data_IF_275275400002
#
_entry.id   IF_275275400002
#
_cell.length_a   1.000
_cell.length_b   1.000
_cell.length_c   1.000
_cell.angle_alpha   90.00
_cell.angle_beta   90.00
_cell.angle_gamma   90.00
#
_symmetry.space_group_name_H-M   'P 1'
#
loop_
_entity.id
_entity.type
_entity.pdbx_description
1 polymer ?
#
# COMPACT_ATOMS: atom_id res chain seq x y z
N UNK A 1 9.00 19.46 31.92
CA UNK A 1 7.53 18.89 32.52
C UNK A 1 6.93 18.08 31.21
N UNK A 2 7.92 16.86 31.43
CA UNK A 2 7.75 15.99 29.85
C UNK A 2 7.08 14.58 30.09
N UNK A 3 6.49 14.27 31.06
CA UNK A 3 5.81 13.10 31.29
C UNK A 3 3.78 12.98 31.40
N UNK A 4 3.30 13.74 31.08
CA UNK A 4 2.03 13.24 31.71
C UNK A 4 1.01 13.21 30.56
N UNK A 5 1.08 12.91 29.64
CA UNK A 5 0.48 13.62 28.31
C UNK A 5 -0.06 12.57 27.43
N UNK A 6 -0.06 11.04 27.69
CA UNK A 6 -0.63 10.45 26.65
C UNK A 6 -2.46 10.06 26.90
N UNK A 7 -2.78 10.63 26.79
CA UNK A 7 -4.58 10.58 27.23
C UNK A 7 -4.59 9.78 26.14
N UNK A 8 -5.51 8.43 26.82
CA UNK A 8 -5.86 7.50 25.90
C UNK A 8 -6.94 8.19 24.45
N UNK A 9 -6.87 7.57 23.50
CA UNK A 9 -7.78 8.37 22.50
C UNK A 9 -7.34 10.07 21.97
N UNK A 10 -6.33 10.61 22.49
CA UNK A 10 -5.93 11.80 22.11
C UNK A 10 -4.36 11.74 21.32
N UNK A 11 -3.91 11.99 20.48
CA UNK A 11 -2.65 12.20 20.00
C UNK A 11 -1.51 12.83 20.38
N UNK A 12 -0.76 12.63 20.60
CA UNK A 12 0.92 12.85 20.95
C UNK A 12 1.08 14.33 20.84
N UNK A 13 1.17 15.72 21.61
CA UNK A 13 1.55 16.68 21.35
C UNK A 13 2.81 16.91 19.80
N UNK A 14 3.31 15.99 19.75
CA UNK A 14 4.05 16.26 18.31
C UNK A 14 3.32 16.09 17.12
N UNK A 15 2.26 15.93 17.18
CA UNK A 15 1.31 15.59 16.04
C UNK A 15 0.22 16.83 15.86
N UNK A 16 0.86 17.56 16.95
CA UNK A 16 -0.32 18.95 16.99
C UNK A 16 -0.65 19.32 15.37
N UNK A 17 0.44 19.76 14.67
CA UNK A 17 0.35 20.73 13.21
C UNK A 17 -0.43 19.69 12.30
N UNK A 18 -0.83 18.11 12.40
CA UNK A 18 -1.52 17.42 11.76
C UNK A 18 -2.74 17.41 12.17
N UNK A 19 -3.33 17.50 13.11
CA UNK A 19 -4.83 16.99 13.47
C UNK A 19 -5.70 18.31 13.05
N UNK A 20 -6.81 17.90 12.18
CA UNK A 20 -7.66 18.47 12.26
C UNK A 20 -9.05 18.64 12.87
N UNK A 21 -10.21 19.12 13.29
CA UNK A 21 -11.29 18.65 14.30
C UNK A 21 -12.29 19.09 13.07
N UNK A 22 -13.67 18.55 13.72
CA UNK A 22 -14.68 19.28 12.81
C UNK A 22 -15.41 20.30 13.77
N UNK A 23 -15.02 20.92 14.94
CA UNK A 23 -15.77 21.52 15.64
C UNK A 23 -14.46 22.74 16.36
N UNK A 24 -14.56 24.09 15.99
CA UNK A 24 -14.10 24.74 16.83
C UNK A 24 -12.65 24.51 15.82
N UNK A 25 -12.52 25.10 14.70
CA UNK A 25 -10.91 24.31 13.87
C UNK A 25 -9.90 25.38 14.26
N UNK A 26 -9.99 26.69 14.55
CA UNK A 26 -8.95 27.79 15.04
C UNK A 26 -8.63 27.58 16.76
N UNK A 27 -9.14 26.52 17.05
CA UNK A 27 -9.20 26.65 18.69
C UNK A 27 -7.62 25.92 18.57
N UNK A 28 -6.56 26.56 19.67
CA UNK A 28 -5.18 25.78 20.32
C UNK A 28 -5.49 24.31 20.93
N UNK A 29 -4.82 23.16 20.64
CA UNK A 29 -5.15 22.42 21.08
C UNK A 29 -4.81 22.50 22.41
N UNK A 30 -4.25 22.82 23.64
CA UNK A 30 -4.11 23.07 24.59
C UNK A 30 -5.57 23.82 25.47
N UNK A 31 -5.93 24.74 24.95
CA UNK A 31 -7.06 25.32 25.17
C UNK A 31 -8.16 24.33 24.94
N UNK A 32 -8.80 23.80 23.98
CA UNK A 32 -9.19 22.36 23.65
C UNK A 32 -9.39 21.46 24.69
N UNK A 33 -8.10 21.20 24.80
CA UNK A 33 -7.91 20.44 25.93
C UNK A 33 -8.43 20.67 27.57
N UNK A 34 -8.58 21.89 27.92
CA UNK A 34 -9.16 22.59 29.13
C UNK A 34 -10.36 22.23 28.96
N UNK A 35 -11.05 23.04 28.06
CA UNK A 35 -12.20 23.16 27.97
C UNK A 35 -12.80 21.48 27.58
N UNK A 36 -12.25 20.67 27.19
CA UNK A 36 -13.01 19.30 27.00
C UNK A 36 -12.91 18.72 28.64
N UNK A 37 -11.23 19.08 28.99
CA UNK A 37 -11.77 18.23 30.93
C UNK A 37 -12.90 19.04 31.90
N UNK A 38 -12.73 20.32 31.44
CA UNK A 38 -13.72 20.81 32.17
C UNK A 38 -15.02 20.46 32.15
N UNK A 39 -15.67 20.45 30.71
CA UNK A 39 -16.99 19.69 30.65
C UNK A 39 -17.03 18.84 31.05
N UNK A 40 -16.34 17.53 31.08
CA UNK A 40 -16.24 16.43 31.44
C UNK A 40 -16.21 16.04 32.89
N UNK A 41 -15.30 17.03 33.94
CA UNK A 41 -15.61 17.15 35.41
C UNK A 41 -17.23 18.03 35.38
N UNK A 42 -17.37 18.92 34.91
CA UNK A 42 -18.95 19.47 35.26
C UNK A 42 -19.66 18.62 35.33
N UNK A 43 -19.75 17.57 34.13
CA UNK A 43 -20.43 16.23 33.28
C UNK A 43 -20.63 16.01 34.37
N UNK A 44 -19.73 15.31 34.91
CA UNK A 44 -19.66 14.09 36.23
C UNK A 44 -20.03 14.63 37.21
N UNK A 45 -19.98 15.63 37.58
CA UNK A 45 -20.23 16.73 39.14
C UNK A 45 -21.53 16.66 39.25
N UNK A 46 -22.32 16.96 38.23
CA UNK A 46 -24.11 17.22 38.17
C UNK A 46 -24.64 15.94 37.79
N UNK A 47 -23.75 14.70 37.50
CA UNK A 47 -24.53 13.33 37.84
C UNK A 47 -24.49 12.83 38.82
N UNK A 48 -23.17 13.37 39.70
CA UNK A 48 -23.17 12.39 40.75
C UNK A 48 -24.62 13.52 42.14
N UNK A 49 -24.48 14.70 41.77
CA UNK A 49 -25.14 15.47 42.67
C UNK A 49 -26.58 15.49 41.97
N UNK A 50 -26.94 15.11 40.93
CA UNK A 50 -28.60 15.12 40.80
C UNK A 50 -29.20 13.69 40.68
N UNK A 51 -27.67 12.60 40.89
CA UNK A 51 -28.02 11.27 40.69
C UNK A 51 -28.70 10.97 39.46
N UNK A 52 -28.80 11.05 38.41
CA UNK A 52 -29.29 11.28 36.98
C UNK A 52 -28.24 11.52 36.07
N UNK A 53 -28.53 10.15 34.76
CA UNK A 53 -27.44 10.35 33.81
C UNK A 53 -27.89 11.70 32.97
N UNK A 54 -28.86 12.22 32.90
CA UNK A 54 -29.15 13.03 31.54
C UNK A 54 -28.69 14.17 32.00
N UNK A 55 -28.13 15.01 33.05
CA UNK A 55 -27.94 16.51 32.85
C UNK A 55 -26.51 16.51 32.71
N UNK A 56 -25.59 15.35 33.41
CA UNK A 56 -24.53 15.79 32.96
C UNK A 56 -24.05 15.04 32.05
N UNK A 57 -24.73 14.31 30.90
CA UNK A 57 -24.69 13.39 29.64
C UNK A 57 -24.44 14.69 28.53
N UNK A 58 -25.35 15.66 28.75
CA UNK A 58 -25.11 17.12 27.73
C UNK A 58 -23.88 17.11 27.62
N UNK A 59 -23.20 17.65 28.85
CA UNK A 59 -21.81 18.35 29.10
C UNK A 59 -20.54 17.15 28.38
N UNK A 60 -21.12 15.88 29.09
CA UNK A 60 -19.93 14.94 27.98
C UNK A 60 -20.78 14.62 26.62
N UNK A 61 -21.40 14.95 26.01
CA UNK A 61 -21.45 15.02 24.71
C UNK A 61 -21.07 16.31 23.85
N UNK A 62 -21.23 17.26 24.25
CA UNK A 62 -20.14 18.49 24.37
C UNK A 62 -19.05 18.27 24.64
N UNK A 63 -18.51 17.75 25.34
CA UNK A 63 -16.80 17.68 25.13
C UNK A 63 -16.67 16.30 24.41
N UNK A 64 -17.22 14.78 24.03
CA UNK A 64 -16.55 14.24 23.25
C UNK A 64 -16.58 14.69 21.25
N UNK A 65 -17.69 15.87 21.19
CA UNK A 65 -17.83 16.73 20.03
C UNK A 65 -16.54 17.50 19.91
N UNK A 66 -16.62 18.05 20.73
CA UNK A 66 -15.36 18.83 20.88
C UNK A 66 -13.56 18.18 20.65
N UNK A 67 -13.67 16.84 20.92
CA UNK A 67 -12.88 16.10 21.10
C UNK A 67 -12.36 15.58 19.29
N UNK A 68 -13.73 15.71 18.89
CA UNK A 68 -13.82 14.58 17.62
C UNK A 68 -12.89 15.14 16.47
N UNK A 69 -12.07 14.01 16.20
CA UNK A 69 -10.62 14.03 15.07
C UNK A 69 -11.31 14.04 14.08
N UNK A 70 -10.97 14.76 13.21
CA UNK A 70 -11.39 14.28 11.42
C UNK A 70 -10.05 13.86 11.05
N UNK A 71 -11.10 12.74 10.49
CA UNK A 71 -10.19 11.35 9.57
C UNK A 71 -9.40 11.81 8.50
N UNK A 72 -8.16 11.10 8.51
CA UNK A 72 -7.18 11.30 7.65
C UNK A 72 -7.39 10.03 6.25
N UNK A 73 -7.58 10.86 5.02
CA UNK A 73 -7.61 10.14 3.83
C UNK A 73 -6.58 10.20 2.94
N UNK A 74 -5.28 9.37 2.68
CA UNK A 74 -4.37 8.95 1.85
C UNK A 74 -5.12 9.61 0.34
N UNK A 75 -5.96 9.27 -0.06
CA UNK A 75 -6.70 9.34 -1.80
C UNK A 75 -6.37 10.47 -2.03
N UNK A 76 -6.74 11.80 -1.01
CA UNK A 76 -6.91 13.12 -1.20
C UNK A 76 -5.83 13.48 -1.52
N UNK A 77 -4.74 13.17 -1.29
CA UNK A 77 -3.25 13.52 -1.59
C UNK A 77 -2.81 13.40 -2.95
N UNK A 78 -3.52 11.95 -3.40
CA UNK A 78 -3.20 11.92 -5.28
C UNK A 78 -4.34 12.08 -6.21
N UNK A 79 -5.16 13.16 -5.44
CA UNK A 79 -5.59 13.97 -6.26
C UNK A 79 -4.82 14.72 -7.29
N UNK A 80 -4.69 14.87 -8.21
CA UNK A 80 -3.72 16.16 -9.44
C UNK A 80 -2.10 15.35 -9.60
N UNK A 81 -2.20 14.16 -9.17
CA UNK A 81 -0.96 13.31 -9.76
C UNK A 81 -1.06 13.07 -11.38
N UNK A 82 -0.03 13.24 -11.77
CA UNK A 82 -0.49 12.91 -13.55
C UNK A 82 1.30 11.74 -13.39
N UNK A 83 0.90 10.85 -14.35
CA UNK A 83 1.47 10.16 -14.48
C UNK A 83 2.80 10.62 -15.94
N UNK A 84 3.99 10.29 -15.37
CA UNK A 84 4.50 10.66 -16.27
C UNK A 84 5.21 9.57 -17.62
N UNK A 85 5.52 10.13 -18.73
CA UNK A 85 5.68 9.44 -20.03
C UNK A 85 6.68 8.53 -19.74
N UNK A 86 7.84 8.83 -19.35
CA UNK A 86 9.12 8.29 -19.33
C UNK A 86 9.47 7.48 -17.97
N UNK A 87 10.24 6.51 -18.23
CA UNK A 87 10.52 4.92 -17.49
C UNK A 87 11.76 6.00 -17.08
N UNK A 88 12.04 5.79 -15.70
CA UNK A 88 13.47 6.40 -14.54
C UNK A 88 13.91 5.17 -14.53
N UNK A 89 14.87 4.56 -15.02
CA UNK A 89 15.91 3.93 -14.33
C UNK A 89 16.17 3.90 -13.12
N UNK A 90 16.24 2.86 -11.97
CA UNK A 90 17.04 2.94 -10.61
C UNK A 90 17.70 1.78 -9.63
N UNK A 91 17.94 2.15 -9.00
CA UNK A 91 18.91 0.71 -8.23
C UNK A 91 17.73 0.09 -7.55
N UNK A 92 18.30 -1.21 -7.25
CA UNK A 92 17.39 -2.09 -6.19
C UNK A 92 17.58 -1.53 -5.05
N UNK A 93 18.06 -0.79 -4.17
CA UNK A 93 18.04 -0.05 -2.84
C UNK A 93 16.61 0.74 -3.28
N UNK A 94 16.15 1.81 -4.48
CA UNK A 94 14.73 2.11 -4.26
C UNK A 94 13.88 1.55 -4.26
N UNK A 95 13.79 0.03 -5.06
CA UNK A 95 12.77 -0.97 -5.22
C UNK A 95 12.47 -1.77 -3.59
N UNK A 96 14.04 -1.83 -2.88
CA UNK A 96 13.82 -1.93 -1.26
C UNK A 96 13.20 -0.87 -0.43
N UNK A 97 13.06 0.32 -0.80
CA UNK A 97 13.16 1.14 -0.34
C UNK A 97 11.73 1.65 0.04
N UNK A 98 10.72 1.58 -1.46
CA UNK A 98 9.04 1.15 -1.71
C UNK A 98 8.61 0.11 -0.77
N UNK A 99 9.16 -0.70 -0.87
CA UNK A 99 8.92 -1.91 0.00
C UNK A 99 8.90 -1.51 1.69
N UNK A 100 9.74 -1.08 1.79
CA UNK A 100 9.63 -0.42 3.48
C UNK A 100 8.90 0.44 3.97
N UNK A 101 8.44 1.54 3.25
CA UNK A 101 7.17 2.15 3.18
C UNK A 101 5.69 1.48 3.02
N UNK A 102 5.56 0.57 2.21
CA UNK A 102 4.66 -0.40 2.33
C UNK A 102 4.41 -0.79 3.39
N UNK A 103 5.86 -1.43 3.94
CA UNK A 103 5.40 -1.89 5.35
C UNK A 103 5.28 -1.39 6.55
N UNK A 104 6.00 -0.07 6.69
CA UNK A 104 6.01 0.89 7.93
C UNK A 104 4.45 1.53 7.61
N UNK A 105 4.03 1.58 6.53
CA UNK A 105 2.57 2.10 6.34
C UNK A 105 1.14 1.13 6.71
N UNK A 106 1.39 0.00 6.32
CA UNK A 106 0.35 -1.27 7.14
C UNK A 106 0.70 -1.31 8.11
N UNK A 107 2.26 -1.25 9.14
CA UNK A 107 2.47 -0.77 11.06
C UNK A 107 1.38 -0.40 11.52
N UNK A 108 1.89 1.23 11.09
CA UNK A 108 1.00 2.60 11.61
C UNK A 108 -0.53 1.85 11.00
N UNK A 109 -1.10 1.09 10.53
CA UNK A 109 -2.47 1.27 10.25
C UNK A 109 -3.06 0.38 11.28
N UNK A 110 -2.71 -0.43 12.51
CA UNK A 110 -2.95 -1.10 13.46
C UNK A 110 -3.04 -0.64 14.48
N UNK A 111 -3.87 0.66 14.92
CA UNK A 111 -4.84 1.01 15.87
C UNK A 111 -5.57 0.64 16.40
N UNK A 112 -5.77 -0.11 17.87
CA UNK A 112 -6.33 -0.78 18.37
C UNK A 112 -7.90 0.26 18.78
N UNK A 113 -7.77 1.74 18.47
CA UNK A 113 -8.99 2.57 18.53
C UNK A 113 -9.42 2.96 17.10
N UNK A 114 -8.96 2.28 16.01
CA UNK A 114 -9.81 2.79 14.75
C UNK A 114 -9.95 1.21 14.09
N UNK A 115 -11.47 1.54 14.56
CA UNK A 115 -12.50 0.44 13.79
C UNK A 115 -12.16 -0.26 12.18
N UNK A 116 -11.64 0.82 11.69
CA UNK A 116 -11.31 0.50 9.88
C UNK A 116 -10.32 -0.53 9.79
N UNK A 117 -9.66 -1.06 10.76
CA UNK A 117 -9.13 -2.45 11.01
C UNK A 117 -9.43 -3.73 11.74
N UNK A 118 -9.33 -4.66 11.40
CA UNK A 118 -9.45 -5.87 12.62
C UNK A 118 -9.12 -6.27 13.65
N UNK A 119 -7.85 -5.78 14.48
CA UNK A 119 -7.68 -4.99 15.63
C UNK A 119 -8.78 -4.39 16.28
N UNK A 120 -9.07 -3.50 15.76
CA UNK A 120 -9.55 -2.23 16.56
C UNK A 120 -11.05 -2.73 16.34
N UNK A 121 -11.70 -3.24 15.13
CA UNK A 121 -12.71 -3.80 15.16
C UNK A 121 -13.23 -5.13 16.62
N UNK A 122 -12.32 -5.77 16.58
CA UNK A 122 -11.98 -6.74 17.28
C UNK A 122 -12.24 -6.90 18.76
N UNK A 123 -11.16 -5.75 19.44
CA UNK A 123 -11.16 -4.83 20.69
C UNK A 123 -12.47 -4.18 20.49
N UNK A 124 -13.14 -3.25 19.67
CA UNK A 124 -14.67 -2.56 19.37
C UNK A 124 -15.59 -3.78 20.36
N UNK A 125 -15.66 -5.30 19.79
CA UNK A 125 -16.74 -5.98 20.12
C UNK A 125 -16.62 -6.38 21.47
N UNK A 126 -15.25 -6.86 21.92
CA UNK A 126 -15.09 -7.18 23.06
C UNK A 126 -14.98 -6.27 24.11
N UNK A 127 -14.94 -4.88 23.84
CA UNK A 127 -15.46 -3.68 25.02
C UNK A 127 -17.18 -3.75 24.95
N UNK A 128 -17.56 -3.41 23.94
CA UNK A 128 -19.18 -3.99 23.69
C UNK A 128 -19.47 -5.23 24.53
N UNK A 129 -19.15 -6.38 24.58
CA UNK A 129 -19.33 -7.70 25.16
C UNK A 129 -19.17 -7.31 26.70
N UNK A 130 -18.08 -6.57 27.24
CA UNK A 130 -17.73 -6.38 28.33
C UNK A 130 -18.58 -5.24 29.17
N UNK A 131 -19.28 -4.23 28.24
CA UNK A 131 -20.21 -3.25 28.84
C UNK A 131 -21.82 -3.99 28.89
N UNK A 132 -21.93 -4.97 27.81
CA UNK A 132 -23.21 -5.78 28.07
C UNK A 132 -22.98 -6.41 29.65
N UNK A 133 -22.41 -7.08 29.87
CA UNK A 133 -22.25 -8.24 30.85
C UNK A 133 -22.34 -7.51 32.09
N UNK A 134 -21.54 -6.18 32.13
CA UNK A 134 -21.73 -5.19 32.98
C UNK A 134 -23.28 -4.76 33.06
N UNK A 135 -23.43 -4.10 31.99
CA UNK A 135 -25.23 -3.87 32.27
C UNK A 135 -26.18 -4.74 33.05
N UNK A 136 -25.84 -6.02 32.53
CA UNK A 136 -26.64 -7.29 33.09
C UNK A 136 -26.23 -7.44 34.72
N UNK A 137 -25.24 -7.28 35.33
CA UNK A 137 -24.55 -7.70 36.88
C UNK A 137 -25.19 -6.33 37.63
N UNK A 138 -25.23 -5.26 36.63
CA UNK A 138 -25.40 -3.67 37.89
C UNK A 138 -26.95 -3.34 37.99
N UNK A 139 -28.05 -4.31 36.77
CA UNK A 139 -29.86 -4.16 36.71
C UNK A 139 -30.09 -5.25 37.30
N UNK A 140 -29.39 -6.28 37.93
CA UNK A 140 -29.95 -7.13 38.69
C UNK A 140 -29.40 -7.08 40.53
N UNK A 141 -28.78 -5.81 40.51
CA UNK A 141 -28.26 -5.80 41.66
C UNK A 141 -29.05 -4.41 42.76
N UNK A 142 -29.93 -4.78 43.65
CA UNK A 142 -30.80 -3.72 44.18
C UNK A 142 -30.26 -2.51 44.65
N UNK A 143 -30.38 -1.08 44.26
CA UNK A 143 -29.84 -0.11 44.80
C UNK A 143 -28.70 0.83 43.45
N UNK A 144 -28.49 -0.59 42.95
CA UNK A 144 -27.11 -0.51 41.72
C UNK A 144 -28.11 0.21 40.31
N UNK A 145 -28.93 0.51 40.06
CA UNK A 145 -29.57 1.01 38.74
C UNK A 145 -28.90 2.11 38.45
N UNK A 146 -29.21 3.08 39.58
CA UNK A 146 -28.58 4.44 39.28
C UNK A 146 -27.43 4.86 38.73
N UNK A 147 -26.16 4.02 39.27
CA UNK A 147 -24.80 4.29 39.18
C UNK A 147 -24.54 3.48 37.78
N UNK A 148 -25.10 2.54 37.61
CA UNK A 148 -25.00 1.32 36.32
C UNK A 148 -25.25 2.14 35.23
N UNK A 149 -26.76 3.07 35.27
CA UNK A 149 -27.58 3.79 34.15
C UNK A 149 -26.23 5.12 33.63
N UNK A 150 -25.33 5.68 34.63
CA UNK A 150 -24.46 6.94 34.57
C UNK A 150 -23.20 5.81 33.55
N UNK A 151 -23.34 4.73 34.54
CA UNK A 151 -21.73 4.25 33.98
C UNK A 151 -21.36 3.75 32.90
N UNK A 152 -22.84 3.68 32.07
CA UNK A 152 -23.42 3.18 30.93
C UNK A 152 -23.10 4.17 29.85
N UNK A 153 -23.91 5.26 30.15
CA UNK A 153 -24.44 6.31 29.41
C UNK A 153 -23.31 6.89 29.34
N UNK A 154 -22.03 7.23 30.64
CA UNK A 154 -20.75 7.92 29.88
C UNK A 154 -19.72 7.32 29.50
N UNK A 155 -19.80 5.71 30.05
CA UNK A 155 -18.89 5.14 28.87
C UNK A 155 -19.08 4.89 27.10
N UNK A 156 -20.51 4.99 26.74
CA UNK A 156 -20.98 4.92 26.02
C UNK A 156 -20.82 6.60 25.01
N UNK A 157 -20.80 7.22 25.61
CA UNK A 157 -20.55 8.79 25.29
C UNK A 157 -18.96 9.26 25.24
N UNK A 158 -18.51 8.75 26.31
CA UNK A 158 -17.18 9.24 26.36
C UNK A 158 -16.11 7.95 25.38
N UNK A 159 -16.38 7.03 24.91
CA UNK A 159 -15.58 5.99 24.76
C UNK A 159 -15.60 5.64 23.31
N UNK A 160 -17.05 5.64 22.78
CA UNK A 160 -17.78 4.38 22.05
C UNK A 160 -17.03 5.60 20.75
N UNK A 161 -17.53 7.10 20.79
CA UNK A 161 -17.03 7.74 19.72
C UNK A 161 -15.18 7.91 19.29
N UNK A 162 -14.52 7.42 20.32
CA UNK A 162 -13.27 7.11 19.92
C UNK A 162 -12.89 6.36 18.88
N UNK A 163 -13.59 5.10 18.23
CA UNK A 163 -13.32 4.20 17.96
C UNK A 163 -13.66 4.70 16.61
N UNK A 164 -14.71 5.96 16.06
CA UNK A 164 -15.24 6.37 14.94
C UNK A 164 -14.15 7.82 14.48
N UNK A 165 -13.72 8.21 15.77
CA UNK A 165 -13.06 9.58 15.55
C UNK A 165 -11.57 9.24 14.66
N UNK A 166 -10.67 10.30 14.09
CA UNK A 166 -9.70 10.29 13.19
C UNK A 166 -9.30 8.95 12.57
N UNK A 167 -10.46 8.27 11.77
CA UNK A 167 -10.21 6.98 10.95
C UNK A 167 -9.46 6.93 10.31
N UNK A 168 -8.46 6.41 10.01
CA UNK A 168 -6.95 6.96 9.13
C UNK A 168 -7.38 5.94 7.95
N UNK A 169 -7.84 6.39 6.81
CA UNK A 169 -7.96 5.60 5.52
C UNK A 169 -6.63 5.67 4.57
N UNK A 170 -5.92 4.36 4.80
CA UNK A 170 -4.49 4.68 3.80
C UNK A 170 -4.55 4.18 2.13
N UNK A 171 -3.69 4.99 1.71
CA UNK A 171 -3.53 4.30 0.28
C UNK A 171 -2.88 3.16 0.27
N UNK A 172 -2.86 2.43 -0.75
CA UNK A 172 -2.18 1.08 -0.66
C UNK A 172 -2.22 1.05 -2.04
N UNK A 173 -0.69 0.73 -2.83
CA UNK A 173 -0.66 0.29 -4.49
C UNK A 173 -0.32 -0.73 -4.11
N UNK A 174 -1.14 -1.70 -4.13
CA UNK A 174 -1.84 -3.38 -4.26
C UNK A 174 -0.46 -4.08 -5.63
N UNK A 175 -1.25 -2.96 -6.90
CA UNK A 175 -0.82 -3.50 -8.28
C UNK A 175 0.77 -3.43 -7.81
N UNK A 176 0.92 -2.19 -7.67
CA UNK A 176 2.89 -1.72 -7.63
C UNK A 176 3.62 -3.02 -7.06
N UNK A 177 2.99 -3.05 -5.80
CA UNK A 177 3.84 -3.90 -4.69
C UNK A 177 3.81 -5.33 -5.18
N UNK A 178 3.00 -5.64 -5.70
CA UNK A 178 2.94 -7.41 -6.69
C UNK A 178 4.13 -7.28 -7.57
N UNK A 179 4.36 -6.23 -8.54
CA UNK A 179 4.99 -5.78 -9.30
C UNK A 179 7.13 -5.92 -8.64
N UNK A 180 6.64 -5.38 -7.26
CA UNK A 180 7.89 -5.28 -6.73
C UNK A 180 8.29 -6.17 -6.40
N UNK A 181 7.27 -7.08 -5.97
CA UNK A 181 7.77 -8.77 -5.67
C UNK A 181 8.65 -9.63 -6.34
N UNK A 182 7.88 -9.28 -7.61
CA UNK A 182 8.26 -10.29 -8.73
C UNK A 182 9.86 -9.75 -9.33
N UNK A 183 9.86 -8.36 -9.25
CA UNK A 183 11.22 -7.58 -9.88
C UNK A 183 12.40 -8.61 -8.50
N UNK A 184 12.22 -7.82 -7.34
CA UNK A 184 13.17 -8.59 -6.18
C UNK A 184 13.29 -10.10 -6.24
N UNK A 185 12.24 -10.97 -6.47
CA UNK A 185 12.38 -12.40 -6.95
C UNK A 185 13.24 -12.62 -7.83
N UNK A 186 13.18 -12.06 -9.22
CA UNK A 186 13.80 -12.27 -10.02
C UNK A 186 15.41 -11.64 -9.79
N UNK A 187 15.64 -10.73 -9.27
CA UNK A 187 16.71 -10.24 -8.98
C UNK A 187 18.01 -11.06 -8.34
N UNK A 188 17.44 -11.55 -7.61
CA UNK A 188 17.62 -12.48 -6.78
C UNK A 188 18.34 -14.24 -7.47
N UNK A 189 16.91 -14.51 -8.56
CA UNK A 189 17.34 -15.35 -9.37
C UNK A 189 18.39 -15.26 -10.71
N UNK A 190 17.91 -13.46 -11.04
CA UNK A 190 18.78 -13.62 -11.86
C UNK A 190 20.56 -13.25 -11.19
N UNK A 191 20.72 -13.44 -10.34
CA UNK A 191 22.25 -13.02 -9.36
C UNK A 191 22.49 -14.99 -9.78
N UNK A 192 21.87 -15.28 -9.67
CA UNK A 192 22.15 -17.27 -9.84
C UNK A 192 22.13 -17.74 -11.40
N UNK A 193 21.84 -17.07 -12.32
CA UNK A 193 22.52 -17.48 -13.42
C UNK A 193 22.94 -16.40 -14.79
N UNK A 194 23.48 -15.22 -13.96
CA UNK A 194 23.70 -13.93 -14.89
C UNK A 194 25.74 -14.93 -14.98
N UNK A 195 25.80 -14.32 -16.11
CA UNK A 195 27.12 -13.98 -16.72
C UNK A 195 28.01 -13.25 -16.62
N UNK A 196 29.15 -13.15 -16.76
CA UNK A 196 30.01 -11.66 -16.64
C UNK A 196 29.61 -10.72 -18.04
N UNK A 197 29.57 -9.51 -17.74
CA UNK A 197 28.59 -8.22 -18.51
C UNK A 197 27.69 -8.02 -18.33
N UNK A 198 26.88 -9.07 -17.79
CA UNK A 198 24.98 -8.63 -17.50
C UNK A 198 24.65 -8.10 -16.58
N UNK A 199 23.83 -6.65 -16.67
CA UNK A 199 23.40 -5.84 -15.59
C UNK A 199 21.80 -5.77 -15.23
N UNK A 200 21.32 -6.02 -14.55
CA UNK A 200 20.33 -6.09 -13.87
C UNK A 200 19.53 -4.37 -13.59
N UNK A 201 18.82 -3.93 -14.12
CA UNK A 201 18.42 -2.41 -14.09
C UNK A 201 17.02 -2.25 -13.99
N UNK A 202 16.37 -2.25 -12.73
CA UNK A 202 15.05 -1.75 -12.62
C UNK A 202 14.75 -0.35 -12.81
N UNK A 203 13.52 0.13 -13.25
CA UNK A 203 13.15 1.32 -13.51
C UNK A 203 11.17 1.23 -13.10
N UNK A 204 11.34 2.80 -12.78
CA UNK A 204 9.88 2.98 -12.44
C UNK A 204 9.33 4.17 -13.23
N UNK A 205 7.67 3.86 -13.12
CA UNK A 205 7.23 4.90 -13.74
C UNK A 205 6.45 5.95 -12.84
N UNK A 206 7.25 7.55 -13.12
CA UNK A 206 6.57 8.05 -11.53
C UNK A 206 5.05 8.96 -12.37
N UNK A 207 4.42 9.28 -11.26
CA UNK A 207 3.35 10.41 -11.38
C UNK A 207 3.87 11.71 -10.64
N UNK A 208 3.65 12.66 -11.61
CA UNK A 208 4.02 14.03 -10.40
C UNK A 208 3.14 14.78 -10.19
N UNK A 209 3.01 15.37 -9.80
CA UNK A 209 1.55 16.62 -9.23
C UNK A 209 2.73 18.37 -9.78
N UNK A 210 1.50 18.95 -9.21
CA UNK A 210 2.06 20.69 -9.88
C UNK A 210 3.06 21.23 -8.69
N UNK A 211 3.59 20.41 -7.91
CA UNK A 211 4.55 20.96 -6.37
C UNK A 211 5.69 20.32 -6.90
N UNK A 212 5.53 19.54 -7.52
CA UNK A 212 7.08 18.76 -8.12
C UNK A 212 6.94 17.75 -7.24
N UNK A 213 5.75 17.12 -6.20
CA UNK A 213 6.37 15.99 -5.62
C UNK A 213 6.24 14.81 -6.93
N UNK A 214 7.10 13.92 -6.15
CA UNK A 214 6.87 12.69 -7.43
C UNK A 214 5.94 11.09 -6.56
N UNK A 215 5.73 10.52 -7.10
CA UNK A 215 5.51 8.94 -6.27
C UNK A 215 5.34 7.82 -7.80
N UNK A 216 5.96 6.69 -6.68
CA UNK A 216 5.71 5.17 -8.14
C UNK A 216 4.69 5.11 -8.59
N UNK A 217 4.19 4.93 -10.18
CA UNK A 217 2.72 4.12 -10.16
C UNK A 217 3.31 2.59 -10.99
N UNK A 218 4.10 2.55 -11.54
CA UNK A 218 4.17 0.83 -12.05
C UNK A 218 5.82 0.98 -11.75
N UNK A 219 6.74 -0.57 -12.01
CA UNK A 219 7.87 -0.70 -11.37
C UNK A 219 8.00 -1.95 -13.21
N UNK A 220 9.14 -2.05 -13.85
CA UNK A 220 9.63 -3.23 -14.35
C UNK A 220 11.38 -3.23 -14.38
N UNK A 221 12.18 -3.95 -15.22
CA UNK A 221 13.04 -4.01 -15.19
C UNK A 221 13.61 -4.61 -16.80
N UNK A 222 14.76 -3.95 -16.95
CA UNK A 222 15.54 -4.17 -17.72
C UNK A 222 17.26 -5.45 -17.39
N UNK A 223 17.43 -6.04 -18.25
CA UNK A 223 18.86 -6.50 -18.46
C UNK A 223 19.71 -5.76 -19.43
N UNK A 224 20.34 -5.04 -19.64
CA UNK A 224 21.69 -4.88 -19.89
C UNK A 224 23.34 -5.71 -19.90
N UNK A 225 23.52 -5.38 -21.71
CA UNK A 225 24.49 -6.87 -21.63
C UNK A 225 25.60 -5.48 -22.37
N UNK A 226 27.52 -5.75 -21.46
CA UNK A 226 28.60 -5.10 -22.15
C UNK A 226 29.02 -5.57 -23.64
N UNK A 227 29.08 -4.10 -24.22
CA UNK A 227 29.42 -3.98 -25.48
C UNK A 227 27.90 -4.62 -26.64
N UNK A 228 26.60 -4.09 -25.99
CA UNK A 228 25.44 -4.48 -26.79
C UNK A 228 25.46 -3.04 -27.89
N UNK A 229 25.46 -4.05 -29.43
CA UNK A 229 25.05 -2.87 -30.54
C UNK A 229 23.75 -1.96 -30.07
N UNK A 230 24.16 -0.43 -30.74
CA UNK A 230 23.20 0.50 -30.25
C UNK A 230 21.87 -0.04 -30.27
N UNK A 231 21.41 -0.59 -31.55
CA UNK A 231 20.31 -1.04 -32.03
C UNK A 231 19.60 -1.73 -31.51
N UNK A 232 20.29 -2.80 -30.63
CA UNK A 232 19.99 -3.40 -29.57
C UNK A 232 19.85 -3.09 -28.11
N UNK A 233 18.34 -2.80 -27.63
CA UNK A 233 17.90 -2.65 -26.33
C UNK A 233 17.60 -3.10 -25.12
N UNK A 234 18.25 -4.32 -25.17
CA UNK A 234 18.36 -5.32 -23.45
C UNK A 234 17.17 -6.40 -23.92
N UNK A 235 17.37 -7.34 -22.79
CA UNK A 235 16.20 -8.15 -22.41
C UNK A 235 15.40 -6.96 -21.43
N UNK A 236 13.81 -6.74 -21.49
CA UNK A 236 13.00 -6.05 -21.32
C UNK A 236 11.59 -6.81 -20.47
N UNK A 237 11.97 -6.75 -18.85
CA UNK A 237 10.63 -7.73 -18.55
C UNK A 237 9.79 -6.60 -18.08
N UNK A 238 8.51 -6.84 -18.05
CA UNK A 238 7.36 -6.58 -17.95
C UNK A 238 5.98 -7.92 -17.23
N UNK A 239 5.29 -6.78 -16.34
CA UNK A 239 4.98 -7.30 -15.36
C UNK A 239 3.12 -6.47 -15.55
N UNK A 240 1.80 -7.44 -16.56
CA UNK A 240 0.85 -6.77 -16.06
C UNK A 240 -0.04 -7.69 -15.44
N UNK A 241 -1.00 -6.80 -14.91
CA UNK A 241 -1.60 -6.98 -13.57
C UNK A 241 -3.29 -7.21 -14.15
N UNK A 242 -3.82 -8.57 -14.17
CA UNK A 242 -4.86 -8.67 -14.78
C UNK A 242 -5.64 -8.71 -13.41
N UNK A 243 -7.49 -8.19 -13.30
CA UNK A 243 -7.97 -7.94 -12.43
C UNK A 243 -9.42 -8.88 -12.84
N UNK A 244 -9.65 -9.73 -12.01
CA UNK A 244 -10.33 -10.90 -12.18
C UNK A 244 -11.49 -11.62 -10.97
N UNK A 245 -12.73 -10.47 -10.83
CA UNK A 245 -13.35 -10.99 -9.56
C UNK A 245 -12.77 -10.75 -8.06
N UNK A 246 -12.24 -9.09 -8.35
CA UNK A 246 -11.60 -8.66 -7.27
C UNK A 246 -10.39 -9.00 -6.92
N UNK A 247 -9.49 -10.43 -7.59
CA UNK A 247 -8.22 -10.66 -7.54
C UNK A 247 -7.32 -10.07 -8.57
N UNK A 248 -6.09 -9.92 -7.95
CA UNK A 248 -4.85 -9.35 -8.74
C UNK A 248 -4.46 -10.74 -9.47
N UNK A 249 -4.21 -10.54 -10.43
CA UNK A 249 -3.30 -11.98 -11.29
C UNK A 249 -2.26 -11.30 -12.06
N UNK A 250 -0.81 -11.37 -11.78
CA UNK A 250 0.39 -10.75 -12.21
C UNK A 250 0.62 -12.33 -13.38
N UNK A 251 0.28 -11.22 -14.82
CA UNK A 251 1.19 -11.76 -15.74
C UNK A 251 2.48 -11.72 -16.36
N UNK A 252 3.78 -11.98 -16.06
CA UNK A 252 5.29 -11.65 -16.63
C UNK A 252 5.52 -12.48 -18.04
N UNK A 253 6.10 -11.01 -18.95
CA UNK A 253 7.21 -11.92 -19.90
C UNK A 253 7.91 -10.89 -20.23
N UNK A 254 8.79 -11.26 -21.05
CA UNK A 254 10.24 -10.38 -21.47
C UNK A 254 9.53 -9.99 -22.91
N UNK A 255 10.11 -9.11 -23.18
CA UNK A 255 10.68 -8.23 -24.71
C UNK A 255 11.90 -8.27 -24.97
N UNK A 256 12.84 -8.72 -26.34
CA UNK A 256 13.83 -8.47 -26.52
C UNK A 256 13.59 -7.59 -27.89
N UNK A 257 13.86 -6.00 -27.83
CA UNK A 257 13.18 -5.03 -28.74
C UNK A 257 14.95 -4.44 -29.22
N UNK A 258 14.60 -4.16 -30.62
CA UNK A 258 15.57 -3.83 -31.59
C UNK A 258 15.43 -2.82 -32.65
N UNK A 259 15.79 -2.11 -32.91
CA UNK A 259 15.72 -0.80 -33.92
C UNK A 259 15.11 -2.18 -35.11
N UNK A 260 14.06 -1.68 -35.94
CA UNK A 260 13.87 -2.01 -37.44
C UNK A 260 15.33 -2.13 -38.27
N UNK A 261 15.26 -3.45 -39.07
CA UNK A 261 16.58 -3.76 -39.98
C UNK A 261 17.96 -4.85 -39.05
N UNK A 262 17.35 -4.94 -37.59
CA UNK A 262 18.15 -5.51 -36.51
C UNK A 262 18.41 -6.95 -37.28
N UNK A 263 16.95 -7.84 -37.65
CA UNK A 263 17.12 -9.04 -37.81
C UNK A 263 16.46 -10.15 -37.16
N UNK A 264 16.23 -9.56 -36.11
CA UNK A 264 15.96 -10.18 -34.97
C UNK A 264 15.09 -11.96 -34.93
N UNK A 265 14.34 -11.79 -36.72
CA UNK A 265 13.43 -12.58 -36.72
C UNK A 265 14.16 -14.16 -37.14
N UNK A 266 15.31 -13.97 -37.57
CA UNK A 266 16.57 -14.91 -38.01
C UNK A 266 16.84 -15.57 -36.58
N UNK A 267 16.77 -15.27 -35.95
CA UNK A 267 16.99 -15.76 -34.30
C UNK A 267 16.15 -16.77 -33.91
N UNK A 268 14.83 -16.86 -34.28
CA UNK A 268 13.54 -17.54 -33.22
C UNK A 268 13.88 -19.00 -33.91
N UNK A 269 13.96 -19.10 -34.58
CA UNK A 269 14.34 -20.98 -34.89
C UNK A 269 15.72 -21.35 -34.13
N UNK A 270 16.15 -20.70 -33.36
CA UNK A 270 17.64 -21.21 -32.58
C UNK A 270 17.51 -20.90 -31.26
N UNK A 271 16.15 -19.99 -30.44
CA UNK A 271 15.68 -20.14 -29.88
C UNK A 271 15.16 -21.35 -28.81
N UNK A 272 16.13 -21.51 -27.78
CA UNK A 272 14.97 -23.28 -27.22
C UNK A 272 14.20 -22.52 -26.47
N UNK A 273 13.36 -23.48 -26.33
CA UNK A 273 11.91 -22.73 -25.99
C UNK A 273 11.76 -24.22 -24.31
N UNK A 274 11.98 -23.47 -23.08
CA UNK A 274 11.23 -24.50 -22.42
C UNK A 274 9.66 -24.69 -22.62
N UNK A 275 9.34 -25.73 -21.94
CA UNK A 275 8.17 -26.24 -21.63
C UNK A 275 7.39 -24.90 -21.22
N UNK A 276 5.97 -24.73 -22.45
CA UNK A 276 4.97 -24.20 -21.61
C UNK A 276 5.64 -22.30 -22.63
N UNK A 277 6.54 -22.23 -22.84
CA UNK A 277 7.14 -21.30 -23.63
C UNK A 277 6.86 -20.98 -24.89
N UNK A 278 6.25 -19.99 -24.94
CA UNK A 278 5.80 -18.60 -26.70
C UNK A 278 6.52 -18.35 -26.56
N UNK A 279 7.82 -17.99 -27.68
CA UNK A 279 8.46 -17.27 -28.38
C UNK A 279 7.71 -16.50 -29.83
N UNK A 280 7.38 -15.46 -29.95
CA UNK A 280 6.84 -14.71 -31.07
C UNK A 280 7.81 -13.71 -31.26
N UNK A 281 7.69 -13.32 -32.89
CA UNK A 281 8.77 -12.11 -33.08
C UNK A 281 6.93 -11.25 -33.63
N UNK A 282 7.27 -10.33 -33.44
CA UNK A 282 6.94 -8.64 -33.71
C UNK A 282 7.20 -7.64 -34.28
N UNK A 283 6.86 -7.14 -35.85
CA UNK A 283 7.61 -6.07 -36.01
C UNK A 283 6.45 -4.56 -36.11
N UNK A 284 6.82 -3.73 -35.80
CA UNK A 284 5.68 -2.32 -35.97
C UNK A 284 7.24 -1.74 -36.62
N UNK A 285 6.60 -0.49 -37.35
CA UNK A 285 7.68 0.47 -38.15
C UNK A 285 8.61 1.48 -37.36
N UNK A 286 8.79 0.86 -36.48
CA UNK A 286 10.13 1.60 -35.24
C UNK A 286 10.54 0.67 -35.08
N UNK A 287 10.08 -0.87 -34.40
CA UNK A 287 10.74 -1.25 -33.93
C UNK A 287 10.58 -3.00 -34.01
N UNK A 288 11.67 -3.86 -34.22
CA UNK A 288 11.61 -5.77 -34.24
C UNK A 288 11.65 -5.89 -32.35
N UNK A 289 10.49 -6.87 -32.27
CA UNK A 289 10.70 -7.62 -30.74
C UNK A 289 10.47 -8.85 -31.02
N UNK A 290 10.94 -9.63 -30.05
CA UNK A 290 10.97 -10.79 -29.71
C UNK A 290 10.38 -10.65 -28.49
N UNK A 291 9.05 -11.41 -28.63
CA UNK A 291 7.96 -11.30 -26.96
C UNK A 291 8.78 -13.02 -26.25
N UNK A 292 8.81 -13.08 -25.32
CA UNK A 292 8.61 -14.58 -24.92
C UNK A 292 8.05 -14.48 -23.61
N UNK A 293 6.98 -15.75 -23.44
CA UNK A 293 5.88 -15.75 -22.65
C UNK A 293 5.31 -16.84 -22.27
N UNK A 294 4.74 -16.72 -20.91
CA UNK A 294 3.86 -18.18 -21.16
C UNK A 294 2.90 -18.50 -22.05
N UNK A 295 2.66 -19.92 -22.49
CA UNK A 295 1.84 -20.54 -23.30
C UNK A 295 0.28 -20.33 -22.59
N UNK A 296 -0.57 -19.40 -22.84
CA UNK A 296 -2.61 -19.34 -22.82
C UNK A 296 -3.08 -20.46 -23.30
N UNK A 297 -4.07 -20.37 -22.46
CA UNK A 297 -5.16 -20.95 -23.36
C UNK A 297 -6.56 -20.32 -23.04
N UNK A 298 -7.97 -20.55 -23.38
CA UNK A 298 -8.84 -19.97 -23.09
C UNK A 298 -9.40 -19.89 -21.79
N UNK A 299 -8.76 -21.08 -20.88
CA UNK A 299 -8.89 -21.26 -19.17
C UNK A 299 -7.60 -21.26 -18.55
N UNK A 300 -6.82 -21.07 -19.14
CA UNK A 300 -5.71 -20.74 -17.89
C UNK A 300 -3.66 -20.05 -18.65
N UNK A 301 -3.34 -20.14 -17.64
CA UNK A 301 -1.91 -18.80 -18.46
C UNK A 301 -2.12 -17.15 -18.49
N UNK A 302 -3.29 -16.72 -17.15
CA UNK A 302 -3.50 -15.09 -17.73
C UNK A 302 -2.79 -15.40 -16.32
N UNK A 303 -2.16 -15.97 -15.64
CA UNK A 303 -1.10 -15.75 -14.36
C UNK A 303 -0.22 -16.53 -14.49
N UNK A 304 0.96 -15.69 -14.22
CA UNK A 304 2.23 -16.03 -13.87
C UNK A 304 2.64 -16.20 -12.34
N UNK A 305 3.15 -18.12 -12.45
CA UNK A 305 4.01 -17.89 -10.93
C UNK A 305 5.33 -18.12 -10.94
N UNK A 306 6.07 -17.74 -9.91
CA UNK A 306 7.22 -17.79 -9.55
C UNK A 306 8.22 -18.47 -10.59
N UNK A 307 7.87 -19.66 -10.75
CA UNK A 307 8.44 -20.79 -11.27
C UNK A 307 8.57 -20.12 -13.00
N UNK A 308 7.31 -19.83 -13.71
CA UNK A 308 7.26 -19.52 -14.90
C UNK A 308 8.36 -18.13 -15.35
N UNK A 309 8.14 -17.64 -14.29
CA UNK A 309 8.99 -16.05 -14.13
C UNK A 309 10.23 -16.42 -14.71
N UNK A 310 10.64 -17.03 -13.59
CA UNK A 310 12.16 -17.90 -13.85
C UNK A 310 12.33 -18.61 -15.12
N UNK A 311 11.03 -19.50 -15.87
CA UNK A 311 11.88 -20.04 -17.07
C UNK A 311 11.45 -18.78 -18.22
N UNK A 312 10.94 -18.08 -18.54
CA UNK A 312 10.55 -17.45 -19.25
C UNK A 312 12.12 -15.94 -19.20
N UNK A 313 12.29 -15.90 -17.58
CA UNK A 313 13.60 -14.96 -18.22
C UNK A 313 14.58 -15.82 -18.19
N UNK A 314 15.14 -16.95 -17.97
CA UNK A 314 16.00 -17.80 -18.71
C UNK A 314 15.95 -18.19 -19.85
N UNK A 315 14.89 -17.69 -20.59
CA UNK A 315 14.65 -18.65 -21.86
C UNK A 315 15.01 -17.00 -22.51
N UNK A 316 14.58 -15.40 -22.00
CA UNK A 316 14.95 -14.92 -22.23
C UNK A 316 16.34 -14.12 -22.37
N UNK A 317 17.57 -14.91 -21.81
CA UNK A 317 18.35 -14.32 -21.36
C UNK A 317 19.67 -15.02 -22.15
N UNK A 318 19.39 -16.61 -22.77
CA UNK A 318 19.29 -17.28 -23.36
C UNK A 318 19.26 -17.23 -24.50
N UNK A 319 17.84 -16.39 -24.90
CA UNK A 319 17.92 -15.93 -26.46
C UNK A 319 18.94 -14.66 -26.47
N UNK A 320 19.04 -13.68 -25.69
CA UNK A 320 19.73 -12.21 -25.82
C UNK A 320 21.32 -12.83 -25.84
N UNK A 321 21.46 -13.88 -25.22
CA UNK A 321 23.00 -14.50 -25.55
C UNK A 321 23.52 -14.80 -26.92
N UNK A 322 22.50 -15.23 -27.46
CA UNK A 322 22.48 -16.33 -28.50
C UNK A 322 22.76 -15.13 -30.42
N UNK A 323 21.57 -13.88 -29.69
CA UNK A 323 22.09 -12.59 -30.38
C UNK A 323 22.97 -12.12 -30.73
N UNK A 324 23.51 -11.70 -29.41
CA UNK A 324 24.67 -10.82 -29.24
C UNK A 324 25.93 -11.64 -29.72
N UNK A 325 26.05 -13.04 -29.19
CA UNK A 325 27.09 -14.02 -29.62
C UNK A 325 27.34 -13.48 -31.19
N UNK A 326 26.11 -14.10 -32.11
CA UNK A 326 26.54 -13.65 -33.40
C UNK A 326 26.43 -12.51 -34.18
N UNK A 327 25.92 -11.66 -33.98
CA UNK A 327 25.93 -10.46 -34.13
C UNK A 327 27.82 -9.68 -33.43
N UNK A 328 28.18 -10.32 -33.08
CA UNK A 328 29.82 -10.66 -32.41
C UNK A 328 30.41 -11.19 -33.73
N UNK A 329 30.12 -11.90 -33.98
CA UNK A 329 30.57 -13.06 -35.51
C UNK A 329 30.21 -12.36 -36.78
N UNK A 330 29.56 -11.35 -36.38
CA UNK A 330 29.22 -10.74 -38.15
C UNK A 330 28.46 -11.75 -38.71
N UNK A 331 27.10 -11.85 -38.32
CA UNK A 331 26.33 -12.60 -38.84
C UNK A 331 25.16 -11.62 -38.54
#
# INVERSE_FOLDING_TARGET
>A
MSGLSRIPGFPSPEREDSLKFYVLNSLPYSARMIIYLLLVAFGFLIQYITMNPWPGAFLLICATILGFVRGFDGHDRIKGFKTDKNWTTVDMDRIHEIRNLDYAITKWDRDVFDISNASGALVFVFFMAVLFVLSLIMFTIPGCFRVGMILITDSAVLVLPVWFSGIRRVFKQRKLMIKIDIIQDMEKYFATVRKEGEHFKPALLLARNRKGECMPKDARFTVFFDGMPADFYGVQAQININEVQGGYYPYFYCVIPAKTGFGLREFLNRIQKGKNIVVEFQEDGQAEVIVIRQYTTKTSGYHTDTKSCKNILVTALAAARIILEAKRNGL
#
